data_IF_285252699293
#
_entry.id   IF_285252699293
#
_cell.length_a   1.000
_cell.length_b   1.000
_cell.length_c   1.000
_cell.angle_alpha   90.00
_cell.angle_beta   90.00
_cell.angle_gamma   90.00
#
_symmetry.space_group_name_H-M   'P 1'
#
loop_
_entity.id
_entity.type
_entity.pdbx_description
1 polymer ?
#
# COMPACT_ATOMS: atom_id res chain seq x y z
N UNK A 1 -1.42 2.04 38.60
CA UNK A 1 -0.40 2.50 37.49
C UNK A 1 -0.71 3.08 36.18
N UNK A 2 -1.04 4.08 36.11
CA UNK A 2 -1.24 4.90 34.58
C UNK A 2 0.12 5.68 34.30
N UNK A 3 0.40 4.59 33.15
CA UNK A 3 2.05 5.28 32.88
C UNK A 3 1.48 6.38 31.53
N UNK A 4 1.85 7.31 32.06
CA UNK A 4 2.10 8.62 31.10
C UNK A 4 2.28 8.10 29.93
N UNK A 5 2.00 9.00 28.41
CA UNK A 5 2.42 9.38 27.44
C UNK A 5 2.20 10.76 27.48
N UNK A 6 3.51 10.99 27.88
CA UNK A 6 4.07 12.42 27.51
C UNK A 6 3.53 13.10 25.83
N UNK A 7 2.58 12.86 25.73
CA UNK A 7 2.56 13.62 23.79
C UNK A 7 2.69 15.09 23.84
N UNK A 8 4.31 15.30 23.73
CA UNK A 8 5.00 16.02 23.29
C UNK A 8 4.84 16.80 21.95
N UNK A 9 4.09 17.88 22.25
CA UNK A 9 3.17 18.86 21.62
C UNK A 9 3.80 19.77 21.07
N UNK A 10 4.59 19.01 20.22
CA UNK A 10 6.09 19.76 18.70
C UNK A 10 6.20 18.74 17.47
N UNK A 11 5.49 19.83 16.50
CA UNK A 11 5.59 19.30 15.11
C UNK A 11 4.54 18.01 15.15
N UNK A 12 2.74 18.29 15.03
CA UNK A 12 1.68 17.22 14.47
C UNK A 12 1.76 17.82 12.81
N UNK A 13 2.21 16.65 12.25
CA UNK A 13 2.06 16.34 11.36
C UNK A 13 1.97 14.79 11.53
N UNK A 14 0.66 13.91 11.36
CA UNK A 14 0.17 12.45 11.57
C UNK A 14 1.00 12.17 10.74
N UNK A 15 2.17 11.04 11.45
CA UNK A 15 2.26 9.83 10.56
C UNK A 15 1.35 9.09 9.29
N UNK A 16 1.61 9.14 7.97
CA UNK A 16 0.56 8.48 6.94
C UNK A 16 0.30 7.20 7.72
N UNK A 17 -0.91 7.10 7.55
CA UNK A 17 -1.12 5.38 7.87
C UNK A 17 -2.23 4.88 6.65
N UNK A 18 -1.87 3.46 6.67
CA UNK A 18 -2.38 2.38 5.61
C UNK A 18 -3.40 3.11 5.58
N UNK A 19 -4.35 3.56 6.51
CA UNK A 19 -5.86 3.78 6.28
C UNK A 19 -6.06 5.02 5.12
N UNK A 20 -4.89 6.04 5.25
CA UNK A 20 -4.79 7.17 4.33
C UNK A 20 -4.77 6.78 3.22
N UNK A 21 -4.20 5.95 2.92
CA UNK A 21 -3.46 5.27 1.45
C UNK A 21 -3.92 4.30 1.12
N UNK A 22 -5.52 3.59 1.86
CA UNK A 22 -6.02 2.11 1.15
C UNK A 22 -6.84 2.36 0.09
N UNK A 23 -7.31 3.39 -0.15
CA UNK A 23 -7.83 3.40 -1.71
C UNK A 23 -7.21 3.03 -2.67
N UNK A 24 -5.57 3.43 -2.61
CA UNK A 24 -4.47 3.04 -3.63
C UNK A 24 -4.15 1.50 -4.17
N UNK A 25 -4.66 0.55 -2.61
CA UNK A 25 -4.89 -0.83 -2.84
C UNK A 25 -6.56 -1.41 -3.68
N UNK A 26 -7.39 -0.69 -3.58
CA UNK A 26 -8.66 -0.84 -3.47
C UNK A 26 -8.46 -0.64 -5.35
N UNK A 27 -8.33 0.56 -6.06
CA UNK A 27 -8.73 1.02 -7.01
C UNK A 27 -6.85 -0.32 -7.92
N UNK A 28 -6.12 -0.04 -7.13
CA UNK A 28 -5.10 -0.72 -7.91
C UNK A 28 -5.65 -2.31 -8.56
N UNK A 29 -6.22 -3.16 -7.17
CA UNK A 29 -6.71 -3.92 -7.41
C UNK A 29 -7.76 -4.26 -8.72
N UNK A 30 -8.05 -3.52 -8.23
CA UNK A 30 -10.17 -3.23 -9.02
C UNK A 30 -9.21 -3.24 -10.59
N UNK A 31 -8.91 -2.19 -10.84
CA UNK A 31 -8.43 -2.05 -12.02
C UNK A 31 -7.55 -3.34 -12.99
N UNK A 32 -6.49 -4.03 -11.91
CA UNK A 32 -5.53 -4.67 -12.30
C UNK A 32 -6.89 -6.14 -12.61
N UNK A 33 -7.36 -6.56 -11.65
CA UNK A 33 -8.17 -7.66 -11.94
C UNK A 33 -9.21 -7.90 -13.33
N UNK A 34 -9.76 -6.56 -13.60
CA UNK A 34 -10.69 -5.86 -14.64
C UNK A 34 -9.84 -6.36 -16.20
N UNK A 35 -8.23 -6.45 -16.07
CA UNK A 35 -7.59 -6.43 -17.40
C UNK A 35 -7.40 -7.61 -17.30
N UNK A 36 -7.47 -9.00 -16.41
CA UNK A 36 -7.24 -10.19 -16.54
C UNK A 36 -8.43 -10.63 -17.52
N UNK A 37 -7.63 -11.29 -18.40
CA UNK A 37 -8.63 -12.48 -19.44
C UNK A 37 -9.69 -13.62 -18.88
N UNK A 38 -8.96 -13.77 -17.43
CA UNK A 38 -10.35 -14.58 -16.30
C UNK A 38 -10.74 -13.64 -15.09
N UNK A 39 -11.57 -14.29 -14.46
CA UNK A 39 -12.15 -13.39 -13.30
C UNK A 39 -11.11 -13.93 -11.98
N UNK A 40 -10.51 -12.76 -11.72
CA UNK A 40 -9.95 -13.29 -10.33
C UNK A 40 -10.57 -12.39 -9.46
N UNK A 41 -10.60 -13.03 -8.24
CA UNK A 41 -11.02 -12.24 -7.01
C UNK A 41 -10.07 -10.91 -6.22
N UNK A 42 -10.97 -10.34 -6.07
CA UNK A 42 -9.81 -9.17 -5.71
C UNK A 42 -9.27 -8.83 -3.98
N UNK A 43 -9.89 -10.10 -3.33
CA UNK A 43 -9.79 -10.22 -1.71
C UNK A 43 -8.29 -10.81 -2.04
N UNK A 44 -7.81 -11.59 -2.50
CA UNK A 44 -6.20 -12.05 -2.48
C UNK A 44 -5.12 -10.63 -2.71
N UNK A 45 -5.85 -10.02 -4.05
CA UNK A 45 -5.18 -8.91 -4.40
C UNK A 45 -4.99 -7.52 -3.42
N UNK A 46 -6.50 -7.11 -2.90
CA UNK A 46 -6.14 -6.11 -1.80
C UNK A 46 -5.18 -7.09 -0.57
N UNK A 47 -5.15 -7.99 -0.52
CA UNK A 47 -4.58 -8.59 0.82
C UNK A 47 -2.87 -8.32 0.39
N UNK A 48 -2.28 -8.82 -0.82
CA UNK A 48 -1.23 -8.62 -1.29
C UNK A 48 -0.91 -7.17 -1.11
N UNK A 49 -2.00 -6.03 -2.02
CA UNK A 49 -1.58 -4.39 -1.83
C UNK A 49 -1.47 -3.65 -0.66
N UNK A 50 -2.20 -4.48 0.27
CA UNK A 50 -2.12 -4.18 1.76
C UNK A 50 -0.57 -4.25 2.18
N UNK A 51 -0.29 -5.46 2.52
CA UNK A 51 1.30 -5.84 2.76
C UNK A 51 2.22 -4.88 2.10
N UNK A 52 2.07 -4.54 1.09
CA UNK A 52 3.08 -3.68 0.31
C UNK A 52 2.81 -2.58 0.53
N UNK A 53 1.70 -1.74 0.86
CA UNK A 53 1.17 -0.21 0.41
C UNK A 53 1.93 -0.18 2.38
N UNK A 54 1.62 -1.58 3.46
CA UNK A 54 2.52 -0.80 4.89
C UNK A 54 3.56 -0.71 4.66
N UNK A 55 4.50 -1.53 3.97
CA UNK A 55 5.86 -1.69 4.36
C UNK A 55 6.43 -0.41 3.36
N UNK A 56 5.43 0.02 1.92
CA UNK A 56 5.89 1.33 1.12
C UNK A 56 5.68 2.38 1.83
N UNK A 57 5.07 2.59 3.14
CA UNK A 57 5.21 3.68 3.97
C UNK A 57 6.18 3.42 4.77
N UNK A 58 6.25 2.93 5.35
CA UNK A 58 7.88 2.20 6.49
C UNK A 58 9.27 2.18 5.88
N UNK A 59 9.19 1.79 4.75
CA UNK A 59 10.39 2.30 3.93
C UNK A 59 10.68 3.07 2.98
N UNK A 60 9.46 4.27 3.17
CA UNK A 60 9.82 5.51 2.30
C UNK A 60 10.35 6.44 2.17
N UNK A 61 11.31 6.97 1.92
CA UNK A 61 13.00 7.94 2.07
C UNK A 61 12.28 9.36 2.01
N UNK A 62 12.10 10.19 3.22
CA UNK A 62 11.41 11.30 2.83
C UNK A 62 12.64 12.20 2.39
N UNK A 63 13.36 12.37 2.25
CA UNK A 63 14.25 12.94 1.36
C UNK A 63 14.35 12.46 -0.31
N UNK A 64 13.36 11.58 -0.51
CA UNK A 64 13.30 11.23 -2.08
C UNK A 64 12.75 12.35 -2.73
N UNK A 65 13.11 12.40 -4.38
CA UNK A 65 12.60 12.83 -5.25
C UNK A 65 11.47 13.07 -5.22
N UNK A 66 10.50 11.12 -5.34
CA UNK A 66 9.10 10.46 -5.37
C UNK A 66 8.48 11.25 -4.14
N UNK A 67 7.38 11.69 -4.49
CA UNK A 67 6.05 11.72 -2.80
C UNK A 67 5.73 10.26 -2.78
N UNK A 68 5.44 10.30 -1.21
CA UNK A 68 5.12 8.91 -0.86
C UNK A 68 3.86 8.49 -1.60
N UNK A 69 2.96 9.46 -2.00
CA UNK A 69 1.71 8.65 -2.36
C UNK A 69 2.32 7.79 -3.81
N UNK A 70 3.22 8.83 -4.47
CA UNK A 70 3.23 8.15 -6.05
C UNK A 70 4.55 6.90 -5.69
N UNK A 71 4.85 6.65 -4.58
CA UNK A 71 6.11 5.49 -4.03
C UNK A 71 5.21 4.49 -3.85
N UNK A 72 4.11 4.56 -3.11
CA UNK A 72 3.13 3.46 -2.41
C UNK A 72 2.50 2.89 -3.71
N UNK A 73 1.72 4.21 -4.76
CA UNK A 73 1.24 3.97 -6.06
C UNK A 73 1.80 2.77 -6.45
N UNK A 74 3.41 2.94 -6.97
CA UNK A 74 4.35 2.05 -7.49
C UNK A 74 4.57 0.57 -6.91
N UNK A 75 4.60 0.73 -5.82
CA UNK A 75 4.82 -0.46 -5.05
C UNK A 75 3.83 -1.74 -5.01
N UNK A 76 2.83 -1.24 -4.85
CA UNK A 76 1.48 -1.77 -4.90
C UNK A 76 1.33 -2.32 -5.88
N UNK A 77 1.11 -1.52 -7.34
CA UNK A 77 1.00 -2.02 -8.39
C UNK A 77 2.22 -3.32 -8.62
N UNK A 78 3.17 -3.06 -8.16
CA UNK A 78 4.68 -4.46 -8.44
C UNK A 78 3.86 -5.46 -7.86
N UNK A 79 3.59 -5.44 -6.12
CA UNK A 79 3.56 -6.41 -5.68
C UNK A 79 2.20 -7.07 -6.53
N UNK A 80 1.22 -6.79 -6.22
CA UNK A 80 0.23 -6.93 -7.04
C UNK A 80 0.23 -7.90 -8.58
N UNK A 81 1.37 -7.47 -9.74
CA UNK A 81 1.53 -7.54 -10.54
C UNK A 81 2.45 -8.85 -10.51
N UNK A 82 3.36 -9.05 -9.56
CA UNK A 82 3.94 -10.30 -9.29
C UNK A 82 3.29 -11.54 -8.76
N UNK A 83 2.30 -11.41 -7.93
CA UNK A 83 1.61 -12.18 -7.47
C UNK A 83 0.58 -12.97 -8.50
N UNK A 84 0.18 -12.11 -9.14
CA UNK A 84 -0.13 -12.45 -10.99
C UNK A 84 0.07 -13.36 -11.97
N UNK A 85 1.21 -12.94 -11.84
CA UNK A 85 2.18 -13.60 -12.54
C UNK A 85 2.67 -15.04 -12.21
N UNK A 86 3.04 -14.97 -10.82
CA UNK A 86 3.08 -15.86 -10.03
C UNK A 86 2.30 -17.46 -9.99
N UNK A 87 1.06 -16.65 -9.71
CA UNK A 87 -0.09 -17.54 -9.76
C UNK A 87 -0.68 -18.24 -11.02
N UNK A 88 -0.77 -17.79 -12.22
CA UNK A 88 -1.96 -17.28 -13.24
C UNK A 88 -0.65 -17.62 -14.75
N UNK A 89 0.48 -16.62 -15.05
CA UNK A 89 1.32 -16.75 -15.79
C UNK A 89 1.94 -17.97 -15.91
N UNK A 90 2.41 -18.98 -15.12
CA UNK A 90 3.46 -20.10 -14.32
C UNK A 90 3.01 -21.42 -15.72
#
# INVERSE_FOLDING_TARGET
MHRARDFDERTGMASPTVDDHFEIVTSTSYWMAKQLPFRVHRTPLIRVGSAALAHAISAHDPDSDIGLETWCRQEVRRAIRDFISDRFEA
#
